data_IF_000547850533
#
_entry.id   IF_000547850533
#
_cell.length_a   1.000
_cell.length_b   1.000
_cell.length_c   1.000
_cell.angle_alpha   90.00
_cell.angle_beta   90.00
_cell.angle_gamma   90.00
#
_symmetry.space_group_name_H-M   'P 1'
#
loop_
_entity.id
_entity.type
_entity.pdbx_description
1 polymer ?
#
# COMPACT_ATOMS: atom_id res chain seq x y z
N UNK A 1 -17.10 1.92 -44.20
CA UNK A 1 -17.62 1.00 -44.92
C UNK A 1 -18.56 1.80 -46.43
N UNK A 2 -17.93 1.74 -47.65
CA UNK A 2 -18.60 2.73 -48.69
C UNK A 2 -19.48 1.90 -49.38
N UNK A 3 -20.90 2.39 -49.39
CA UNK A 3 -21.92 0.62 -49.91
C UNK A 3 -22.08 1.70 -50.94
N UNK A 4 -22.23 1.08 -52.51
CA UNK A 4 -22.41 1.85 -53.95
C UNK A 4 -23.73 1.74 -53.86
N UNK A 5 -24.07 3.17 -54.34
CA UNK A 5 -25.13 3.55 -54.28
C UNK A 5 -26.36 2.55 -54.76
N UNK A 6 -26.08 1.79 -56.09
CA UNK A 6 -26.71 0.72 -56.63
C UNK A 6 -27.31 -0.47 -56.29
N UNK A 7 -26.59 -0.68 -55.27
CA UNK A 7 -26.99 -1.82 -54.42
C UNK A 7 -27.81 -1.16 -52.81
N UNK A 8 -27.90 -0.14 -52.59
CA UNK A 8 -28.20 0.29 -51.66
C UNK A 8 -30.16 0.71 -51.73
N UNK A 9 -30.65 0.49 -50.96
CA UNK A 9 -32.52 0.58 -51.27
C UNK A 9 -32.92 1.25 -49.68
N UNK A 10 -32.91 2.56 -49.94
CA UNK A 10 -33.23 3.62 -49.02
C UNK A 10 -34.42 3.29 -48.22
N UNK A 11 -35.39 2.40 -48.81
CA UNK A 11 -36.96 2.47 -47.82
C UNK A 11 -37.11 1.29 -46.67
N UNK A 12 -35.80 0.15 -47.69
CA UNK A 12 -35.62 -0.84 -46.07
C UNK A 12 -34.71 -0.33 -45.01
N UNK A 13 -33.35 0.08 -45.97
CA UNK A 13 -32.52 0.34 -45.32
C UNK A 13 -31.62 -0.90 -45.09
N UNK A 14 -30.95 -1.59 -46.62
CA UNK A 14 -30.61 -2.55 -46.74
C UNK A 14 -30.11 -2.60 -48.12
N UNK A 15 -29.18 -3.41 -48.27
CA UNK A 15 -28.49 -3.95 -49.62
C UNK A 15 -29.59 -4.80 -50.48
N UNK A 16 -30.34 -4.56 -51.63
CA UNK A 16 -30.83 -5.02 -52.35
C UNK A 16 -30.16 -6.49 -53.28
N UNK A 17 -31.22 -7.29 -53.89
CA UNK A 17 -30.59 -8.66 -54.26
C UNK A 17 -29.52 -9.62 -53.40
N UNK A 18 -29.52 -10.88 -54.09
CA UNK A 18 -28.58 -12.05 -53.41
C UNK A 18 -27.49 -12.29 -53.77
N UNK A 19 -26.73 -11.05 -54.11
CA UNK A 19 -25.31 -11.04 -54.67
C UNK A 19 -24.23 -11.07 -53.21
N UNK A 20 -23.16 -11.73 -53.07
CA UNK A 20 -22.46 -12.23 -52.33
C UNK A 20 -21.82 -10.79 -51.48
N UNK A 21 -22.05 -9.76 -51.88
CA UNK A 21 -21.78 -8.11 -51.94
C UNK A 21 -22.92 -7.86 -50.74
N UNK A 22 -24.03 -8.03 -51.10
CA UNK A 22 -25.07 -7.56 -50.87
C UNK A 22 -25.24 -8.51 -49.76
N UNK A 23 -25.24 -9.92 -49.12
CA UNK A 23 -25.31 -10.32 -48.48
C UNK A 23 -24.09 -9.64 -46.79
N UNK A 24 -22.97 -9.65 -47.65
CA UNK A 24 -22.07 -8.76 -46.79
C UNK A 24 -22.24 -7.53 -46.05
N UNK A 25 -22.95 -6.38 -47.04
CA UNK A 25 -23.49 -5.27 -46.69
C UNK A 25 -23.93 -5.82 -45.38
N UNK A 26 -25.09 -6.42 -45.67
CA UNK A 26 -26.62 -6.80 -45.11
C UNK A 26 -26.58 -7.45 -43.54
N UNK A 27 -24.94 -8.11 -43.74
CA UNK A 27 -24.92 -8.82 -42.10
C UNK A 27 -23.78 -7.42 -41.54
N UNK A 28 -22.75 -6.32 -42.04
CA UNK A 28 -22.31 -5.62 -41.49
C UNK A 28 -23.33 -4.70 -40.87
N UNK A 29 -24.43 -4.16 -41.27
CA UNK A 29 -25.77 -3.46 -40.63
C UNK A 29 -26.17 -3.96 -39.89
N UNK A 30 -26.62 -5.58 -39.80
CA UNK A 30 -27.37 -6.06 -38.23
C UNK A 30 -26.07 -6.05 -37.58
N UNK A 31 -24.80 -6.26 -37.50
CA UNK A 31 -23.84 -5.89 -37.01
C UNK A 31 -24.51 -4.67 -35.45
N UNK A 32 -24.16 -3.79 -37.00
CA UNK A 32 -24.24 -2.41 -36.35
C UNK A 32 -25.33 -2.06 -35.71
N UNK A 33 -26.39 -2.82 -35.84
CA UNK A 33 -27.56 -2.43 -35.25
C UNK A 33 -27.87 -3.40 -33.61
N UNK A 34 -27.46 -4.82 -34.07
CA UNK A 34 -26.84 -4.97 -32.90
C UNK A 34 -26.13 -4.35 -31.46
N UNK A 35 -25.07 -4.03 -31.88
CA UNK A 35 -24.54 -3.09 -30.97
C UNK A 35 -24.93 -1.60 -30.57
N UNK A 36 -25.54 -0.58 -31.82
CA UNK A 36 -26.29 0.04 -31.38
C UNK A 36 -27.49 0.29 -30.94
N UNK A 37 -27.78 -0.93 -30.64
CA UNK A 37 -29.27 -1.35 -29.80
C UNK A 37 -28.84 -1.68 -28.15
N UNK A 38 -28.02 -2.14 -28.17
CA UNK A 38 -26.60 -2.83 -26.98
C UNK A 38 -26.63 -1.29 -26.32
N UNK A 39 -25.96 -0.34 -26.77
CA UNK A 39 -25.64 1.18 -26.18
C UNK A 39 -26.57 1.90 -25.65
N UNK A 40 -27.71 1.51 -26.55
CA UNK A 40 -28.94 2.14 -26.40
C UNK A 40 -29.72 1.97 -24.31
N UNK A 41 -29.42 0.39 -24.50
CA UNK A 41 -30.17 -0.25 -23.36
C UNK A 41 -28.86 0.11 -22.38
N UNK A 42 -27.82 0.28 -22.65
CA UNK A 42 -27.04 0.31 -21.49
C UNK A 42 -26.97 1.94 -21.08
N UNK A 43 -26.89 2.76 -21.67
CA UNK A 43 -27.63 4.32 -21.77
C UNK A 43 -28.54 4.69 -20.96
N UNK A 44 -30.03 3.67 -21.45
CA UNK A 44 -31.17 3.70 -20.58
C UNK A 44 -31.22 3.45 -19.32
N UNK A 45 -30.41 2.18 -18.93
CA UNK A 45 -29.95 1.63 -17.87
C UNK A 45 -29.34 2.88 -17.19
N UNK A 46 -28.39 3.24 -17.00
CA UNK A 46 -27.64 4.22 -16.49
C UNK A 46 -28.16 5.75 -16.39
N UNK A 47 -28.41 6.05 -17.63
CA UNK A 47 -28.74 7.62 -17.30
C UNK A 47 -30.52 7.83 -17.44
N UNK A 48 -31.18 6.90 -18.01
CA UNK A 48 -32.81 6.86 -17.77
C UNK A 48 -33.08 7.19 -18.75
N UNK A 49 -32.12 8.09 -19.61
CA UNK A 49 -32.68 8.83 -21.11
C UNK A 49 -31.72 8.55 -22.29
N UNK A 50 -32.34 8.57 -23.49
CA UNK A 50 -31.13 8.26 -24.50
C UNK A 50 -31.52 9.54 -25.85
N UNK A 51 -30.67 10.46 -26.33
CA UNK A 51 -30.95 11.27 -26.99
C UNK A 51 -29.83 10.34 -28.17
N UNK A 52 -29.92 11.09 -29.31
CA UNK A 52 -29.12 10.50 -30.96
C UNK A 52 -28.13 11.03 -30.89
N UNK A 53 -27.73 12.02 -30.40
CA UNK A 53 -26.40 12.33 -30.06
C UNK A 53 -25.71 11.59 -29.02
N UNK A 54 -26.33 11.27 -27.74
CA UNK A 54 -25.41 10.20 -26.87
C UNK A 54 -25.28 8.64 -27.80
N UNK A 55 -26.00 8.07 -28.05
CA UNK A 55 -25.97 6.91 -28.87
C UNK A 55 -24.68 7.12 -29.50
N UNK A 56 -24.60 7.76 -30.67
CA UNK A 56 -23.95 8.13 -32.31
C UNK A 56 -22.40 8.17 -31.14
N UNK A 57 -22.24 9.07 -29.93
CA UNK A 57 -21.10 9.10 -28.96
C UNK A 57 -20.64 7.96 -28.82
N UNK A 58 -21.84 7.07 -28.20
CA UNK A 58 -21.48 6.01 -27.48
C UNK A 58 -20.93 4.90 -28.40
N UNK A 59 -21.60 4.70 -29.43
CA UNK A 59 -21.31 3.80 -30.96
C UNK A 59 -20.06 4.44 -31.22
N UNK A 60 -19.77 5.53 -31.30
CA UNK A 60 -18.81 5.63 -31.98
C UNK A 60 -17.34 6.19 -30.96
N UNK A 61 -17.50 5.85 -29.51
CA UNK A 61 -16.45 5.76 -28.57
C UNK A 61 -16.03 7.37 -28.41
N UNK A 62 -16.97 8.30 -29.28
CA UNK A 62 -16.48 9.74 -28.84
C UNK A 62 -17.18 10.16 -27.32
N UNK A 63 -16.43 10.68 -26.34
CA UNK A 63 -16.79 11.23 -25.31
C UNK A 63 -16.51 10.23 -24.78
N UNK A 64 -16.34 8.91 -24.35
CA UNK A 64 -15.98 8.52 -23.21
C UNK A 64 -14.59 8.79 -23.18
N UNK A 65 -14.21 9.30 -21.91
CA UNK A 65 -12.85 9.20 -21.54
C UNK A 65 -12.84 7.96 -20.99
N UNK A 66 -12.44 7.54 -21.40
CA UNK A 66 -11.49 6.24 -21.51
C UNK A 66 -11.13 5.97 -19.78
N UNK A 67 -11.68 5.49 -18.82
CA UNK A 67 -11.13 5.87 -17.46
C UNK A 67 -9.62 4.38 -17.56
N UNK A 68 -8.64 5.06 -17.76
CA UNK A 68 -7.34 4.46 -16.92
C UNK A 68 -6.66 3.86 -16.12
N UNK A 69 -6.35 2.87 -15.58
CA UNK A 69 -5.46 2.82 -14.09
C UNK A 69 -4.77 3.76 -13.62
N UNK A 70 -3.71 4.35 -14.35
CA UNK A 70 -2.69 4.96 -14.10
C UNK A 70 -3.08 6.63 -13.62
N UNK A 71 -4.49 6.93 -14.73
CA UNK A 71 -5.30 8.09 -14.56
C UNK A 71 -6.26 8.30 -12.86
N UNK A 72 -6.30 6.80 -12.67
CA UNK A 72 -7.52 6.24 -11.12
C UNK A 72 -6.31 6.75 -10.01
N UNK A 73 -4.89 6.03 -10.07
CA UNK A 73 -4.31 6.16 -9.38
C UNK A 73 -3.76 7.47 -9.08
N UNK A 74 -4.01 8.22 -9.75
CA UNK A 74 -3.23 9.56 -9.77
C UNK A 74 -4.17 10.49 -9.28
N UNK A 75 -5.43 10.61 -9.48
CA UNK A 75 -6.74 11.12 -8.81
C UNK A 75 -6.70 10.57 -7.71
N UNK A 76 -6.58 9.05 -6.99
CA UNK A 76 -6.59 8.57 -5.69
C UNK A 76 -4.98 8.90 -5.16
N UNK A 77 -4.23 9.40 -5.67
CA UNK A 77 -2.84 9.90 -5.32
C UNK A 77 -3.06 11.19 -4.18
N UNK A 78 -3.93 12.18 -5.36
CA UNK A 78 -4.13 13.54 -5.22
C UNK A 78 -5.12 13.96 -4.05
N UNK A 79 -6.37 13.37 -4.05
CA UNK A 79 -6.95 13.12 -2.37
C UNK A 79 -6.41 12.57 -1.34
N UNK A 80 -5.68 11.32 -1.69
CA UNK A 80 -4.89 10.66 -0.61
C UNK A 80 -3.86 12.05 0.13
N UNK A 81 -3.09 12.66 -0.76
CA UNK A 81 -2.27 13.62 0.02
C UNK A 81 -2.87 14.96 0.97
N UNK A 82 -4.04 15.25 0.28
CA UNK A 82 -4.35 16.39 1.00
C UNK A 82 -5.46 15.78 2.43
N UNK A 83 -4.87 14.40 2.96
CA UNK A 83 -5.59 13.66 4.32
C UNK A 83 -4.03 13.30 4.57
N UNK A 84 -2.91 13.48 4.44
CA UNK A 84 -1.83 12.94 4.69
C UNK A 84 -1.07 14.10 5.93
N UNK A 85 -1.04 13.60 7.14
CA UNK A 85 -0.87 14.43 8.55
C UNK A 85 -2.30 14.17 9.53
N UNK A 86 -3.24 14.63 8.73
CA UNK A 86 -4.65 14.42 9.31
C UNK A 86 -5.41 13.17 9.71
N UNK A 87 -5.67 12.41 8.97
CA UNK A 87 -6.13 10.88 8.97
C UNK A 87 -5.72 9.90 8.42
N UNK A 88 -4.38 10.08 7.33
CA UNK A 88 -3.37 9.42 6.78
C UNK A 88 -2.28 9.34 7.21
N UNK A 89 -1.46 8.65 7.23
CA UNK A 89 0.21 8.73 7.31
C UNK A 89 0.78 8.94 6.17
N UNK A 90 1.73 9.06 6.19
CA UNK A 90 2.40 9.53 5.00
C UNK A 90 3.25 8.23 4.63
N UNK A 91 3.73 7.76 5.66
CA UNK A 91 3.88 5.89 4.70
C UNK A 91 3.18 4.92 4.13
N UNK A 92 1.82 5.61 4.49
CA UNK A 92 0.86 4.86 3.42
C UNK A 92 1.03 5.63 2.33
N UNK A 93 0.88 6.83 2.15
CA UNK A 93 0.92 7.52 0.55
C UNK A 93 2.47 7.32 0.25
N UNK A 94 3.65 7.21 0.63
CA UNK A 94 4.54 6.57 -0.60
C UNK A 94 4.36 5.11 -0.71
N UNK A 95 3.58 4.50 0.33
CA UNK A 95 3.46 3.50 -0.57
C UNK A 95 2.69 2.98 -2.15
N UNK A 96 1.66 4.06 -2.02
CA UNK A 96 0.66 4.17 -3.28
C UNK A 96 1.54 4.77 -4.21
N UNK A 97 2.41 5.71 -3.61
CA UNK A 97 2.82 6.75 -4.88
C UNK A 97 3.91 5.41 -6.08
N UNK A 98 4.83 4.80 -4.67
CA UNK A 98 5.77 3.41 -5.32
C UNK A 98 5.06 2.41 -6.20
N UNK A 99 3.78 2.32 -5.89
CA UNK A 99 3.19 0.99 -6.52
C UNK A 99 2.64 1.76 -7.77
N UNK A 100 2.19 3.18 -8.06
CA UNK A 100 1.90 4.14 -9.22
C UNK A 100 2.93 4.29 -9.76
N UNK A 101 4.53 4.45 -9.31
CA UNK A 101 5.48 4.24 -10.13
C UNK A 101 5.75 3.06 -10.97
N UNK A 102 5.92 2.04 -10.13
CA UNK A 102 6.27 0.89 -10.55
C UNK A 102 5.26 0.48 -11.62
N UNK A 103 3.70 0.59 -12.02
CA UNK A 103 2.57 0.69 -12.90
C UNK A 103 3.13 1.16 -13.91
N UNK A 104 3.83 2.51 -13.76
CA UNK A 104 3.68 3.06 -14.40
C UNK A 104 5.51 2.87 -15.87
N UNK A 105 5.98 2.18 -14.85
CA UNK A 105 7.39 1.34 -15.51
C UNK A 105 7.10 -0.15 -16.30
N UNK A 106 6.37 -0.08 -15.72
CA UNK A 106 5.36 -2.06 -16.35
C UNK A 106 4.79 -1.73 -17.51
N UNK A 107 3.99 -0.67 -17.62
CA UNK A 107 2.83 -0.50 -18.86
C UNK A 107 3.67 -0.92 -20.22
N UNK A 108 4.84 0.50 -19.87
CA UNK A 108 5.44 0.28 -21.46
C UNK A 108 6.50 -0.75 -21.58
N UNK A 109 6.98 -1.06 -20.66
CA UNK A 109 8.07 -2.67 -20.69
C UNK A 109 7.21 -3.88 -21.37
N UNK A 110 6.10 -3.88 -20.39
CA UNK A 110 5.13 -5.44 -20.84
C UNK A 110 4.49 -5.53 -22.31
N UNK A 111 3.66 -3.89 -21.96
CA UNK A 111 2.44 -3.65 -22.83
C UNK A 111 2.93 -2.88 -23.89
N UNK A 112 3.91 -2.12 -24.12
CA UNK A 112 4.20 -0.90 -25.14
C UNK A 112 3.03 -0.02 -25.02
N UNK A 113 2.73 0.42 -23.65
CA UNK A 113 1.50 1.15 -23.91
C UNK A 113 1.79 2.07 -22.28
N UNK A 114 1.45 3.67 -22.81
CA UNK A 114 1.88 4.51 -21.53
C UNK A 114 0.66 4.06 -20.27
N UNK A 115 -0.43 4.02 -20.92
CA UNK A 115 -1.72 3.38 -19.76
C UNK A 115 -2.67 2.41 -20.36
N UNK A 116 -3.51 1.97 -19.70
CA UNK A 116 -4.19 0.52 -19.95
C UNK A 116 -5.90 1.11 -19.06
N UNK A 117 -7.02 1.09 -20.39
CA UNK A 117 -7.90 1.23 -20.04
C UNK A 117 -8.41 0.25 -18.88
N UNK A 118 -9.47 0.77 -17.65
CA UNK A 118 -9.95 -0.20 -16.60
C UNK A 118 -10.32 -1.59 -17.06
N UNK A 119 -11.11 -1.31 -18.22
CA UNK A 119 -12.26 -2.59 -18.73
C UNK A 119 -10.93 -3.55 -19.70
N UNK A 120 -9.77 -3.10 -19.99
CA UNK A 120 -8.33 -4.49 -20.04
C UNK A 120 -8.04 -5.15 -18.81
N UNK A 121 -7.90 -4.68 -17.81
CA UNK A 121 -7.96 -5.32 -16.40
C UNK A 121 -7.93 -6.53 -16.69
N UNK A 122 -7.21 -7.53 -16.55
CA UNK A 122 -7.89 -8.92 -16.37
C UNK A 122 -6.81 -9.75 -15.18
N UNK A 123 -7.14 -10.97 -15.26
CA UNK A 123 -6.34 -11.75 -14.26
C UNK A 123 -4.62 -11.75 -14.82
N UNK A 124 -4.83 -12.02 -16.15
CA UNK A 124 -3.21 -12.01 -16.80
C UNK A 124 -2.48 -10.82 -16.50
N UNK A 125 -3.11 -10.00 -16.72
CA UNK A 125 -2.77 -8.09 -16.48
C UNK A 125 -1.78 -8.46 -14.68
N UNK A 126 -3.01 -8.87 -13.96
CA UNK A 126 -2.59 -9.23 -12.75
C UNK A 126 -1.16 -9.97 -12.34
N UNK A 127 -1.21 -11.01 -13.22
CA UNK A 127 -0.17 -11.97 -13.12
C UNK A 127 0.93 -11.33 -13.18
N UNK A 128 0.74 -10.97 -14.71
CA UNK A 128 2.13 -10.14 -15.20
C UNK A 128 2.59 -8.49 -14.05
N UNK A 129 1.72 -7.94 -13.70
CA UNK A 129 2.21 -7.23 -12.63
C UNK A 129 3.39 -7.40 -11.17
N UNK A 130 2.77 -8.78 -11.21
CA UNK A 130 3.25 -9.63 -10.33
C UNK A 130 4.68 -9.71 -10.63
N UNK A 131 4.39 -10.95 -11.90
CA UNK A 131 5.95 -11.69 -12.23
C UNK A 131 7.01 -9.90 -12.70
N UNK A 132 6.62 -9.27 -12.82
CA UNK A 132 7.45 -7.83 -13.24
C UNK A 132 7.94 -7.34 -11.96
N UNK A 133 7.35 -7.39 -10.88
CA UNK A 133 7.63 -6.83 -9.83
C UNK A 133 8.77 -8.11 -9.01
N UNK A 134 8.69 -9.08 -9.49
CA UNK A 134 9.83 -10.27 -8.83
C UNK A 134 10.79 -10.33 -9.45
N UNK A 135 10.52 -10.00 -10.57
CA UNK A 135 11.69 -9.88 -12.18
C UNK A 135 12.48 -8.99 -12.22
N UNK A 136 11.70 -7.71 -12.56
CA UNK A 136 12.28 -6.90 -12.96
C UNK A 136 13.02 -5.82 -11.70
N UNK A 137 12.21 -5.85 -10.39
CA UNK A 137 12.27 -5.22 -9.59
C UNK A 137 13.04 -5.45 -8.35
N UNK A 138 12.89 -7.08 -8.67
CA UNK A 138 13.68 -8.32 -7.67
C UNK A 138 12.87 -7.70 -6.20
N UNK A 139 11.63 -7.72 -6.28
CA UNK A 139 11.07 -7.41 -4.96
C UNK A 139 10.90 -9.12 -4.18
N UNK A 140 10.83 -8.95 -2.60
CA UNK A 140 10.69 -10.32 -2.29
C UNK A 140 9.03 -10.28 -1.83
N UNK A 141 8.59 -11.85 -1.85
CA UNK A 141 7.59 -12.02 -1.48
C UNK A 141 6.41 -11.11 -0.68
N UNK A 142 7.11 -10.94 0.51
CA UNK A 142 6.25 -10.04 1.29
C UNK A 142 6.21 -8.41 0.63
N UNK A 143 6.86 -8.09 0.38
CA UNK A 143 6.91 -6.54 -0.54
C UNK A 143 5.88 -6.72 -2.10
N UNK A 144 6.23 -7.43 -2.88
CA UNK A 144 5.14 -8.09 -3.75
C UNK A 144 3.79 -8.09 -2.79
N UNK A 145 3.68 -8.76 -2.08
CA UNK A 145 2.13 -8.74 -1.55
C UNK A 145 1.10 -7.65 -0.86
N UNK A 146 2.68 -7.30 -0.63
CA UNK A 146 1.95 -5.47 0.07
C UNK A 146 1.26 -4.54 -1.28
N UNK A 147 2.44 -4.41 -2.17
CA UNK A 147 2.06 -3.77 -3.71
C UNK A 147 0.61 -4.36 -4.28
N UNK A 148 0.63 -5.62 -4.35
CA UNK A 148 -0.69 -6.21 -4.65
C UNK A 148 -2.13 -5.76 -3.88
N UNK A 149 -1.86 -5.69 -2.57
CA UNK A 149 -3.08 -5.22 -1.77
C UNK A 149 -3.13 -4.03 -2.05
N UNK A 150 -1.73 -2.87 -2.33
CA UNK A 150 -2.17 -1.13 -3.19
C UNK A 150 -2.90 -1.08 -4.93
N UNK A 151 -2.68 -1.84 -5.27
CA UNK A 151 -3.28 -2.49 -6.99
C UNK A 151 -4.70 -2.81 -6.74
N UNK A 152 -4.75 -4.05 -5.72
CA UNK A 152 -6.46 -4.45 -5.66
C UNK A 152 -7.19 -3.06 -4.99
N UNK A 153 -6.70 -2.68 -3.67
CA UNK A 153 -7.57 -1.58 -3.62
C UNK A 153 -7.66 -0.83 -4.61
N UNK A 154 -7.09 -0.16 -5.18
CA UNK A 154 -7.41 0.85 -6.51
C UNK A 154 -8.79 0.48 -7.37
N UNK A 155 -8.20 -0.90 -8.12
CA UNK A 155 -9.27 -1.26 -8.66
C UNK A 155 -10.74 -1.45 -7.60
N UNK A 156 -10.30 -1.96 -6.81
CA UNK A 156 -11.86 -1.69 -5.29
C UNK A 156 -12.69 -0.63 -5.36
N UNK A 157 -11.59 0.59 -5.86
CA UNK A 157 -12.54 2.09 -6.07
C UNK A 157 -13.12 2.37 -7.28
N UNK A 158 -12.24 1.71 -8.22
CA UNK A 158 -13.07 1.62 -9.67
C UNK A 158 -14.22 1.21 -9.76
N UNK A 159 -14.35 -0.65 -9.19
CA UNK A 159 -15.48 -1.50 -9.36
C UNK A 159 -16.70 -0.94 -8.03
N UNK A 160 -16.35 -0.09 -6.78
CA UNK A 160 -17.32 0.12 -6.28
C UNK A 160 -18.07 1.50 -6.70
N UNK A 161 -17.48 2.37 -7.64
CA UNK A 161 -17.23 3.57 -8.59
C UNK A 161 -18.41 3.02 -9.67
N UNK A 162 -18.35 1.77 -10.20
CA UNK A 162 -19.38 1.60 -11.02
C UNK A 162 -18.68 1.01 -12.68
N UNK A 163 -16.94 1.75 -12.17
CA UNK A 163 -16.22 2.18 -13.55
C UNK A 163 -15.61 0.52 -14.13
N UNK A 164 -15.73 -0.40 -12.99
CA UNK A 164 -15.45 -1.60 -13.53
C UNK A 164 -16.73 -2.82 -12.93
N UNK A 165 -17.09 -3.51 -14.11
CA UNK A 165 -17.88 -4.23 -13.87
C UNK A 165 -17.87 -5.63 -13.49
N UNK A 166 -16.43 -6.28 -13.49
CA UNK A 166 -16.05 -6.94 -13.22
C UNK A 166 -14.83 -7.10 -12.34
N UNK A 167 -14.34 -8.53 -11.72
CA UNK A 167 -12.95 -8.06 -10.74
C UNK A 167 -11.79 -8.94 -11.00
N UNK A 168 -11.23 -8.20 -11.76
CA UNK A 168 -9.86 -8.60 -12.54
C UNK A 168 -9.15 -9.66 -11.45
N UNK A 169 -9.24 -9.59 -10.09
CA UNK A 169 -8.59 -10.37 -9.50
C UNK A 169 -9.18 -11.55 -8.54
N UNK A 170 -10.38 -11.54 -9.26
CA UNK A 170 -11.29 -13.25 -9.07
C UNK A 170 -9.95 -14.37 -9.65
N UNK A 171 -9.79 -14.96 -8.77
CA UNK A 171 -9.19 -16.41 -8.99
C UNK A 171 -7.53 -16.02 -8.46
N UNK A 172 -7.05 -14.57 -8.33
CA UNK A 172 -5.50 -14.08 -7.91
C UNK A 172 -5.12 -14.43 -6.26
N UNK A 173 -4.41 -15.57 -6.10
CA UNK A 173 -3.85 -15.79 -4.87
C UNK A 173 -2.66 -15.74 -4.56
N UNK A 174 -2.53 -14.51 -3.95
CA UNK A 174 -0.89 -13.83 -2.62
C UNK A 174 -1.36 -14.12 -0.92
N UNK A 175 -0.61 -14.98 -0.92
CA UNK A 175 -0.43 -14.37 0.55
C UNK A 175 1.19 -14.81 0.81
N UNK A 176 1.11 -13.27 2.51
CA UNK A 176 2.52 -13.50 2.46
C UNK A 176 3.07 -14.66 3.15
N UNK A 177 4.54 -14.70 3.13
CA UNK A 177 5.79 -15.36 3.81
C UNK A 177 5.78 -15.01 5.30
N UNK A 178 5.39 -16.38 6.01
CA UNK A 178 5.72 -15.86 8.09
C UNK A 178 7.59 -15.92 7.57
N UNK A 179 7.73 -14.97 8.68
CA UNK A 179 9.24 -14.33 8.53
C UNK A 179 9.39 -14.68 10.23
N UNK A 180 10.52 -15.66 10.10
CA UNK A 180 10.79 -15.90 11.26
C UNK A 180 12.30 -14.46 11.60
N UNK A 181 11.66 -13.78 12.78
CA UNK A 181 12.91 -13.08 12.68
C UNK A 181 14.04 -13.67 14.16
N UNK A 182 13.24 -14.52 14.89
CA UNK A 182 14.23 -15.04 16.44
C UNK A 182 14.07 -14.08 17.28
N UNK A 183 14.29 -14.47 18.41
CA UNK A 183 14.38 -13.40 19.28
C UNK A 183 15.73 -13.51 20.18
N UNK A 184 15.58 -13.03 21.32
CA UNK A 184 16.99 -13.05 22.55
C UNK A 184 16.61 -13.78 23.46
N UNK A 185 17.43 -14.55 23.96
CA UNK A 185 17.41 -15.05 25.33
C UNK A 185 17.53 -14.26 26.23
N UNK A 186 16.89 -14.41 27.77
CA UNK A 186 17.12 -13.65 28.70
C UNK A 186 18.66 -13.68 29.05
N UNK A 187 19.63 -14.56 28.77
CA UNK A 187 21.07 -14.46 29.17
C UNK A 187 21.69 -13.56 28.06
N UNK A 188 21.58 -13.64 26.61
CA UNK A 188 21.69 -12.64 25.65
C UNK A 188 21.60 -11.52 26.08
N UNK A 189 19.86 -10.78 26.71
CA UNK A 189 19.39 -9.50 27.03
C UNK A 189 20.63 -9.35 28.38
N UNK A 190 20.55 -10.16 28.87
CA UNK A 190 21.77 -9.92 30.26
C UNK A 190 23.23 -9.53 29.55
N UNK A 191 23.82 -10.01 28.72
CA UNK A 191 25.05 -9.86 28.18
C UNK A 191 24.67 -8.81 27.83
N UNK A 192 23.77 -8.12 26.66
CA UNK A 192 23.75 -6.79 26.18
C UNK A 192 23.86 -5.56 26.93
N UNK A 193 22.97 -5.89 28.16
CA UNK A 193 23.06 -5.31 29.52
C UNK A 193 24.76 -4.79 29.63
N UNK A 194 25.05 -6.06 30.23
CA UNK A 194 26.61 -5.66 31.11
C UNK A 194 27.96 -5.71 29.84
N UNK A 195 27.16 -5.57 28.15
CA UNK A 195 28.18 -5.32 27.47
C UNK A 195 28.86 -3.97 27.31
N UNK A 196 30.32 -3.66 26.99
CA UNK A 196 30.84 -2.60 27.31
C UNK A 196 30.80 -2.14 25.41
N UNK A 197 30.34 -0.99 25.16
CA UNK A 197 30.22 0.17 24.62
C UNK A 197 30.76 0.91 23.89
N UNK A 198 31.37 1.10 22.24
CA UNK A 198 32.63 1.76 21.89
C UNK A 198 32.79 3.06 22.20
N UNK A 199 31.52 3.56 22.49
CA UNK A 199 31.08 5.16 22.66
C UNK A 199 29.71 5.58 23.63
N UNK A 200 29.25 6.65 23.92
CA UNK A 200 28.28 7.16 24.06
C UNK A 200 26.88 7.06 23.51
N UNK A 201 27.08 6.99 21.58
CA UNK A 201 26.22 7.05 21.38
C UNK A 201 25.60 4.92 20.86
N UNK A 202 26.28 4.51 20.94
CA UNK A 202 26.12 2.81 20.87
C UNK A 202 25.61 2.74 22.68
N UNK A 203 26.24 2.93 23.33
CA UNK A 203 25.05 3.33 24.15
C UNK A 203 24.10 3.74 24.65
N UNK A 204 23.79 4.52 23.92
CA UNK A 204 22.53 5.28 24.38
C UNK A 204 21.51 4.73 23.27
N UNK A 205 21.76 3.79 21.62
CA UNK A 205 21.14 2.74 21.20
C UNK A 205 20.82 1.50 22.02
N UNK A 206 21.86 1.06 22.48
CA UNK A 206 21.86 -0.17 23.42
C UNK A 206 20.54 -0.12 24.55
N UNK A 207 20.76 1.24 25.19
CA UNK A 207 20.19 0.87 26.72
C UNK A 207 18.87 1.30 25.79
N UNK A 208 18.32 2.21 25.18
CA UNK A 208 16.84 2.58 24.08
C UNK A 208 16.43 1.34 23.46
N UNK A 209 16.88 -0.10 23.58
CA UNK A 209 16.90 -1.17 22.86
C UNK A 209 16.62 -1.80 24.42
N UNK A 210 17.13 -1.99 25.31
CA UNK A 210 16.64 -2.32 26.30
C UNK A 210 15.46 -2.02 26.98
N UNK A 211 15.27 -1.16 27.24
CA UNK A 211 14.15 0.20 27.35
C UNK A 211 13.25 -0.31 26.64
N UNK A 212 13.08 -0.83 25.44
CA UNK A 212 12.39 -0.84 24.61
C UNK A 212 11.61 -2.78 24.98
N UNK A 213 12.59 -3.48 25.18
CA UNK A 213 12.52 -4.59 25.48
C UNK A 213 11.56 -5.13 26.64
N UNK A 214 12.35 -4.36 27.70
CA UNK A 214 11.21 -4.14 28.90
C UNK A 214 10.10 -3.40 29.27
N UNK A 215 9.27 -2.08 28.33
CA UNK A 215 8.02 -1.74 28.14
C UNK A 215 7.28 -1.63 26.97
N UNK A 216 8.26 -2.82 25.82
CA UNK A 216 7.41 -3.04 24.66
C UNK A 216 7.25 -1.87 23.90
N UNK A 217 7.62 -0.46 23.92
CA UNK A 217 7.48 0.70 23.21
C UNK A 217 7.44 0.46 21.82
N UNK A 218 7.10 0.96 20.50
CA UNK A 218 7.70 1.45 19.44
C UNK A 218 8.50 2.31 19.09
N UNK A 219 9.61 1.96 18.30
CA UNK A 219 10.52 3.29 18.38
C UNK A 219 9.58 4.65 17.78
N UNK A 220 8.97 4.69 17.06
CA UNK A 220 7.95 6.57 17.21
C UNK A 220 7.37 6.39 18.58
N UNK A 221 7.15 6.08 19.36
CA UNK A 221 6.20 5.89 20.70
C UNK A 221 7.93 6.27 21.58
N UNK A 222 8.76 5.60 21.61
CA UNK A 222 10.03 5.85 22.79
C UNK A 222 10.48 7.25 22.03
N UNK A 223 10.51 7.30 20.80
CA UNK A 223 11.37 8.91 19.91
C UNK A 223 10.29 10.19 20.19
N UNK A 224 8.85 10.06 20.66
CA UNK A 224 8.41 10.86 21.01
C UNK A 224 7.77 10.78 22.41
N UNK A 225 8.04 10.16 23.23
CA UNK A 225 8.03 10.35 24.63
C UNK A 225 8.43 11.48 25.56
N UNK A 226 7.28 11.77 26.12
CA UNK A 226 7.77 13.16 27.03
C UNK A 226 7.67 12.90 28.07
N UNK A 227 7.92 14.19 29.18
CA UNK A 227 8.04 13.28 30.45
C UNK A 227 6.70 13.76 31.42
N UNK A 228 6.15 14.20 30.43
CA UNK A 228 4.77 14.86 31.11
C UNK A 228 3.79 12.64 31.26
N UNK A 229 4.23 12.07 30.48
CA UNK A 229 3.52 10.87 30.17
C UNK A 229 3.91 10.10 31.30
N UNK A 230 5.01 10.51 32.39
CA UNK A 230 5.85 9.99 33.38
C UNK A 230 5.31 10.13 34.69
N UNK A 231 4.36 9.44 34.87
CA UNK A 231 3.27 9.54 36.05
C UNK A 231 3.87 8.30 37.22
N UNK A 232 3.50 9.03 38.73
CA UNK A 232 3.24 8.35 39.55
C UNK A 232 1.75 7.62 39.91
N UNK A 233 1.54 6.47 40.17
CA UNK A 233 0.12 6.12 40.46
C UNK A 233 0.02 5.72 41.94
N UNK A 234 -1.38 5.50 42.28
CA UNK A 234 -1.44 5.21 43.77
C UNK A 234 -1.07 3.96 44.25
N UNK A 235 -0.23 3.51 43.59
CA UNK A 235 0.66 2.22 44.06
C UNK A 235 2.02 2.27 43.92
N UNK A 236 2.25 3.71 44.34
CA UNK A 236 3.85 4.61 44.40
C UNK A 236 4.61 4.29 42.96
N UNK A 237 4.29 3.20 42.42
CA UNK A 237 5.39 3.12 41.18
C UNK A 237 4.99 4.40 39.82
N UNK A 238 6.23 4.20 39.22
CA UNK A 238 6.14 5.39 38.00
C UNK A 238 5.45 4.29 36.96
N UNK A 239 4.61 5.24 35.81
CA UNK A 239 3.79 4.67 34.79
C UNK A 239 3.94 5.54 33.51
N UNK A 240 4.24 4.82 32.35
CA UNK A 240 3.95 5.30 31.09
C UNK A 240 2.93 5.13 30.91
N UNK A 241 1.92 6.53 30.71
CA UNK A 241 0.68 6.78 30.28
C UNK A 241 0.74 7.14 28.61
N UNK A 242 0.56 6.39 27.50
CA UNK A 242 0.80 7.35 26.49
C UNK A 242 -0.67 6.51 25.70
N UNK A 243 -0.54 6.53 24.06
CA UNK A 243 -1.48 6.27 22.95
C UNK A 243 -0.26 6.46 21.99
N UNK A 244 -0.42 4.73 21.36
CA UNK A 244 0.43 4.38 20.53
C UNK A 244 0.12 4.98 18.96
N UNK A 245 0.84 5.78 18.61
CA UNK A 245 1.11 6.08 17.77
C UNK A 245 0.34 5.94 16.30
N UNK A 246 0.08 4.78 16.06
CA UNK A 246 -0.23 4.01 15.00
C UNK A 246 -1.28 3.46 14.76
N UNK A 247 -2.20 3.21 16.10
CA UNK A 247 -3.50 2.63 16.04
C UNK A 247 -3.94 3.53 16.98
N UNK A 248 -3.86 4.34 17.79
CA UNK A 248 -4.06 5.34 18.67
C UNK A 248 -4.90 4.47 19.95
N UNK A 249 -4.09 3.43 20.20
CA UNK A 249 -4.56 3.04 21.63
C UNK A 249 -3.89 3.03 22.98
N UNK A 250 -4.72 3.30 23.66
CA UNK A 250 -4.25 3.71 25.04
C UNK A 250 -3.08 2.34 25.47
N UNK A 251 -2.19 2.97 26.24
CA UNK A 251 -0.93 1.63 26.44
C UNK A 251 -0.61 2.78 27.71
N UNK A 252 -0.58 1.73 29.32
CA UNK A 252 -0.54 1.82 30.60
C UNK A 252 0.64 1.02 30.80
N UNK A 253 2.28 1.54 30.89
CA UNK A 253 3.15 0.38 31.29
C UNK A 253 3.51 0.94 32.73
N UNK A 254 3.14 -0.18 33.90
CA UNK A 254 4.43 -0.05 35.06
C UNK A 254 5.94 -0.22 34.46
N UNK A 255 6.66 0.65 34.93
CA UNK A 255 7.91 1.03 34.70
C UNK A 255 8.81 0.04 35.87
N UNK A 256 9.87 -0.86 35.49
CA UNK A 256 10.51 -1.46 36.44
C UNK A 256 12.18 -0.97 36.44
N UNK A 257 12.34 -1.57 37.46
CA UNK A 257 13.34 -0.87 37.48
C UNK A 257 14.97 -0.22 36.46
N UNK A 258 15.20 -1.74 35.62
CA UNK A 258 15.87 -1.59 34.57
C UNK A 258 15.12 0.12 33.84
N UNK A 259 14.01 0.24 33.24
CA UNK A 259 13.68 1.44 32.21
C UNK A 259 13.65 2.81 33.57
N UNK A 260 13.49 2.23 35.05
CA UNK A 260 13.95 3.68 35.50
C UNK A 260 15.11 3.86 35.71
N UNK A 261 15.89 3.31 35.46
CA UNK A 261 17.86 3.91 35.72
C UNK A 261 17.69 4.36 34.64
N UNK A 262 17.70 3.50 33.61
CA UNK A 262 18.06 4.49 31.90
C UNK A 262 16.99 5.48 31.69
N UNK A 263 15.79 5.86 31.99
CA UNK A 263 15.01 7.31 32.18
C UNK A 263 16.38 8.53 32.83
N UNK A 264 16.81 8.02 34.30
CA UNK A 264 17.53 8.84 34.78
C UNK A 264 18.86 9.28 34.38
N UNK A 265 19.47 8.02 33.68
CA UNK A 265 20.43 8.16 33.04
C UNK A 265 20.54 9.59 31.69
N UNK A 266 19.74 9.14 31.36
CA UNK A 266 19.84 10.55 29.63
C UNK A 266 18.56 11.79 30.53
N UNK A 267 17.90 11.61 31.63
CA UNK A 267 17.38 13.11 32.34
C UNK A 267 18.17 14.24 31.46
N UNK A 268 17.00 15.22 31.37
CA UNK A 268 17.83 16.60 31.14
C UNK A 268 18.93 16.55 29.73
N UNK A 269 19.25 15.36 29.19
CA UNK A 269 20.16 15.58 27.44
C UNK A 269 19.40 16.12 26.31
N UNK A 270 17.94 15.77 26.49
CA UNK A 270 16.91 16.95 25.62
C UNK A 270 16.45 18.25 26.03
N UNK A 271 16.80 19.25 24.46
CA UNK A 271 16.07 20.30 25.16
C UNK A 271 14.39 20.40 24.20
N UNK A 272 14.12 19.60 23.72
CA UNK A 272 12.53 19.33 23.00
C UNK A 272 11.84 18.59 23.99
N UNK A 273 11.73 18.36 25.68
CA UNK A 273 10.86 17.81 26.56
C UNK A 273 10.76 16.16 26.15
N UNK A 274 11.28 15.93 25.45
CA UNK A 274 11.28 14.45 25.25
C UNK A 274 12.28 14.19 26.14
N UNK A 275 12.10 12.89 26.39
CA UNK A 275 12.94 11.80 27.82
C UNK A 275 14.29 11.32 27.10
N UNK A 276 14.49 10.95 25.83
CA UNK A 276 15.22 10.38 25.35
C UNK A 276 15.97 11.11 23.50
N UNK A 277 17.15 11.19 23.59
CA UNK A 277 17.65 11.92 22.44
C UNK A 277 17.78 11.08 21.55
N UNK A 278 16.49 10.14 20.69
CA UNK A 278 16.48 9.31 19.71
C UNK A 278 16.80 9.34 18.21
N UNK A 279 17.57 8.73 17.88
CA UNK A 279 18.35 8.54 16.94
C UNK A 279 17.25 8.03 15.83
N UNK A 280 17.97 8.74 14.46
CA UNK A 280 16.78 8.23 13.23
C UNK A 280 16.84 6.87 13.43
N UNK A 281 15.81 6.42 12.45
CA UNK A 281 15.53 4.85 12.63
C UNK A 281 16.62 4.28 11.51
N UNK A 282 16.80 4.26 10.74
CA UNK A 282 17.70 3.94 9.96
C UNK A 282 19.48 4.07 10.74
N UNK A 283 19.78 4.94 11.49
CA UNK A 283 21.05 5.28 12.21
C UNK A 283 20.64 4.13 12.86
N UNK A 284 20.28 4.35 14.25
CA UNK A 284 19.71 3.27 14.90
C UNK A 284 19.82 1.78 14.63
N UNK A 285 18.99 1.10 13.67
CA UNK A 285 19.05 0.14 13.22
C UNK A 285 20.83 -0.80 12.77
N UNK A 286 21.59 0.14 12.49
CA UNK A 286 22.62 0.18 11.68
C UNK A 286 23.57 -0.11 12.87
N UNK A 287 23.57 0.69 13.74
CA UNK A 287 24.28 0.42 15.26
C UNK A 287 23.61 -0.77 16.04
N UNK A 288 22.27 -1.14 16.11
CA UNK A 288 21.90 -2.65 16.77
C UNK A 288 22.38 -3.46 16.10
N UNK A 289 22.71 -3.80 14.33
CA UNK A 289 23.61 -4.68 14.01
C UNK A 289 24.79 -4.64 14.88
N UNK A 290 25.63 -3.58 14.92
CA UNK A 290 26.89 -3.76 15.11
C UNK A 290 26.98 -4.42 16.55
N UNK A 291 26.06 -3.84 17.85
CA UNK A 291 26.22 -4.10 18.82
C UNK A 291 25.79 -5.78 18.61
N UNK A 292 25.10 -6.14 18.07
CA UNK A 292 24.72 -7.82 18.15
C UNK A 292 25.85 -8.70 17.79
N UNK A 293 26.66 -7.96 16.36
CA UNK A 293 27.71 -8.61 15.89
C UNK A 293 28.65 -8.46 17.43
N UNK A 294 28.69 -7.45 18.02
CA UNK A 294 30.12 -7.46 18.73
C UNK A 294 29.53 -8.49 20.02
N UNK A 295 28.53 -8.45 20.49
CA UNK A 295 27.94 -9.69 21.38
C UNK A 295 27.81 -10.66 20.97
N UNK A 296 27.91 -11.27 19.66
CA UNK A 296 27.96 -12.29 19.18
C UNK A 296 26.59 -13.09 18.71
N UNK A 297 25.59 -12.51 18.49
CA UNK A 297 24.03 -12.75 18.54
C UNK A 297 23.83 -13.47 17.01
N UNK A 298 23.47 -14.12 17.01
CA UNK A 298 22.85 -15.20 15.88
C UNK A 298 21.56 -13.98 15.29
N UNK A 299 20.51 -13.76 16.17
CA UNK A 299 19.92 -12.94 15.91
C UNK A 299 20.37 -11.71 15.17
N UNK A 300 19.94 -11.63 13.95
CA UNK A 300 20.05 -9.58 13.34
C UNK A 300 19.07 -8.91 14.36
N UNK A 301 19.87 -8.18 15.31
CA UNK A 301 18.73 -6.69 16.08
C UNK A 301 18.80 -5.70 15.11
N UNK A 302 17.12 -5.69 15.36
CA UNK A 302 16.48 -4.48 15.11
C UNK A 302 15.50 -3.93 16.13
N UNK A 303 15.18 -2.65 15.64
CA UNK A 303 14.86 -1.87 16.97
C UNK A 303 13.10 -3.37 17.09
N UNK A 304 12.64 -3.93 16.00
CA UNK A 304 11.55 -4.53 16.30
C UNK A 304 11.55 -6.12 16.88
N UNK A 305 12.94 -6.15 16.65
CA UNK A 305 12.98 -7.35 17.84
C UNK A 305 12.86 -7.16 19.56
N UNK A 306 13.58 -5.78 20.08
CA UNK A 306 13.00 -5.61 21.39
C UNK A 306 11.38 -5.53 21.47
N UNK A 307 10.53 -5.54 20.61
CA UNK A 307 8.92 -5.13 21.12
C UNK A 307 8.50 -6.51 20.71
N UNK A 308 8.68 -7.89 20.32
CA UNK A 308 8.24 -9.02 20.37
C UNK A 308 9.15 -9.70 21.71
N UNK A 309 10.25 -9.34 22.03
CA UNK A 309 10.74 -9.94 23.39
C UNK A 309 9.99 -9.68 24.45
N UNK A 310 9.15 -8.42 24.41
CA UNK A 310 8.46 -7.76 25.68
C UNK A 310 7.37 -8.41 26.02
N UNK A 311 6.80 -9.19 24.89
CA UNK A 311 5.59 -9.98 24.85
C UNK A 311 5.58 -11.45 24.92
N UNK A 312 7.28 -11.99 24.78
CA UNK A 312 7.65 -13.21 25.80
C UNK A 312 7.99 -13.26 26.99
N UNK A 313 8.21 -12.12 27.54
CA UNK A 313 8.71 -12.30 29.05
C UNK A 313 7.73 -11.18 30.19
N UNK A 314 6.96 -10.93 29.61
CA UNK A 314 5.68 -10.59 30.31
C UNK A 314 4.72 -11.81 30.39
#
# INVERSE_FOLDING_TARGET
MDVPLRLWDVKTGRASGKSVEAQRINLAVDKIRVEVNHHYQELMQTDGYVTAAKLKDAYLGIGVKQETLLKLFEQHNAEFAKKVGHSRAQGTFRCYQTVCSHIREFLPHTYKREDIPLKELNLTFINDFEYFLRTKKKCRTNTVWGYMIVLKHIVSIARNDGRLPFNPFAGYINSPESVNRGYLTQKEIQTLMDALMKNTYHELVRDLFVFSVFTGLAYSDVKNLTADRLQTFFDGNLWIITRRKKTNTESNIRLLDVPKRIIEKYRGLTKDGCVFPVPSNGSYNKILKEIGRQCGFKVRLTYHVARHLSLIHI
#
